data_IF_973935152399
#
_entry.id   IF_973935152399
#
_cell.length_a   1.000
_cell.length_b   1.000
_cell.length_c   1.000
_cell.angle_alpha   90.00
_cell.angle_beta   90.00
_cell.angle_gamma   90.00
#
_symmetry.space_group_name_H-M   'P 1'
#
loop_
_entity.id
_entity.type
_entity.pdbx_description
1 polymer ?
#
# COMPACT_ATOMS: atom_id res chain seq x y z
N UNK A 1 -6.88 -20.79 2.77
CA UNK A 1 -5.28 -21.14 2.29
C UNK A 1 -4.48 -20.13 3.36
N UNK A 2 -3.63 -20.87 3.74
CA UNK A 2 -2.47 -20.17 4.57
C UNK A 2 -1.28 -20.85 3.52
N UNK A 3 -0.95 -19.57 2.89
CA UNK A 3 0.39 -19.13 2.43
C UNK A 3 1.62 -18.25 2.97
N UNK A 4 1.00 -17.64 4.35
CA UNK A 4 1.99 -16.99 5.25
C UNK A 4 3.79 -17.60 5.33
N UNK A 5 3.47 -19.00 5.58
CA UNK A 5 5.11 -19.34 5.79
C UNK A 5 6.08 -19.65 4.87
N UNK A 6 5.76 -19.68 2.93
CA UNK A 6 6.03 -19.53 2.35
C UNK A 6 7.00 -18.51 0.96
N UNK A 7 7.37 -17.74 2.63
CA UNK A 7 8.14 -16.58 2.00
C UNK A 7 9.04 -16.94 0.53
N UNK A 8 9.49 -17.94 0.04
CA UNK A 8 10.39 -17.99 -1.04
C UNK A 8 9.62 -18.42 -2.08
N UNK A 9 8.17 -18.19 -2.38
CA UNK A 9 7.41 -18.42 -3.07
C UNK A 9 7.23 -17.73 -4.12
N UNK A 10 7.39 -18.18 -5.54
CA UNK A 10 7.21 -17.33 -7.00
C UNK A 10 6.77 -17.28 -7.50
N UNK A 11 5.63 -18.31 -7.35
CA UNK A 11 4.57 -18.86 -8.13
C UNK A 11 3.53 -19.24 -7.31
N UNK A 12 1.68 -18.79 -7.92
CA UNK A 12 0.97 -19.30 -6.48
C UNK A 12 -0.55 -19.57 -7.95
N UNK A 13 -0.61 -20.75 -8.58
CA UNK A 13 -1.99 -20.99 -8.77
C UNK A 13 -2.91 -21.84 -8.33
N UNK A 14 -3.88 -21.23 -8.16
CA UNK A 14 -5.16 -21.81 -7.04
C UNK A 14 -6.60 -21.70 -7.74
N UNK A 15 -6.56 -21.35 -9.31
CA UNK A 15 -7.46 -21.39 -10.15
C UNK A 15 -8.55 -22.31 -9.53
N UNK A 16 -9.82 -22.23 -10.29
CA UNK A 16 -10.89 -22.83 -9.65
C UNK A 16 -11.35 -23.58 -8.93
N UNK A 17 -11.07 -23.18 -7.76
CA UNK A 17 -11.19 -23.75 -6.28
C UNK A 17 -12.38 -22.93 -5.66
N UNK A 18 -12.93 -22.69 -4.44
CA UNK A 18 -13.90 -22.61 -3.89
C UNK A 18 -13.74 -21.26 -2.63
N UNK A 19 -12.48 -20.95 -3.21
CA UNK A 19 -11.30 -19.71 -1.97
C UNK A 19 -12.68 -18.43 -1.76
N UNK A 20 -12.29 -17.83 -0.77
CA UNK A 20 -13.61 -16.80 -0.25
C UNK A 20 -12.75 -15.62 -0.02
N UNK A 21 -11.10 -15.97 0.62
CA UNK A 21 -10.18 -15.17 0.84
C UNK A 21 -8.81 -15.42 0.49
N UNK A 22 -7.83 -14.66 0.29
CA UNK A 22 -6.69 -14.82 -0.01
C UNK A 22 -5.65 -13.87 0.66
N UNK A 23 -4.80 -14.00 1.17
CA UNK A 23 -4.05 -13.35 1.70
C UNK A 23 -2.15 -13.66 1.33
N UNK A 24 -1.52 -12.84 0.40
CA UNK A 24 -0.21 -13.08 0.19
C UNK A 24 0.84 -12.47 0.51
N UNK A 25 0.31 -10.86 1.55
CA UNK A 25 1.43 -10.17 2.21
C UNK A 25 2.62 -10.46 2.85
N UNK A 26 3.05 -12.10 2.73
CA UNK A 26 4.08 -12.23 3.31
C UNK A 26 5.23 -13.23 2.58
N UNK A 27 3.98 -13.10 1.09
CA UNK A 27 5.25 -13.85 -0.63
C UNK A 27 5.74 -12.46 -1.20
N UNK A 28 6.80 -12.23 -0.22
CA UNK A 28 7.79 -11.44 -1.23
C UNK A 28 8.30 -11.43 -2.21
N UNK A 29 8.10 -12.57 -2.78
CA UNK A 29 9.43 -13.71 -3.60
C UNK A 29 8.17 -13.78 -4.69
N UNK A 30 7.32 -13.23 -5.04
CA UNK A 30 5.99 -14.12 -5.56
C UNK A 30 6.31 -13.33 -7.00
N UNK A 31 5.93 -13.89 -8.32
CA UNK A 31 6.22 -13.29 -9.95
C UNK A 31 5.00 -13.63 -10.50
N UNK A 32 4.14 -14.74 -10.23
CA UNK A 32 3.00 -14.97 -11.00
C UNK A 32 1.83 -15.52 -9.85
N UNK A 33 0.44 -14.60 -10.09
CA UNK A 33 -0.52 -15.07 -9.21
C UNK A 33 -1.74 -15.41 -10.19
N UNK A 34 -2.05 -16.47 -9.91
CA UNK A 34 -3.96 -16.89 -10.57
C UNK A 34 -4.53 -17.40 -9.77
N UNK A 35 -5.24 -16.64 -10.11
CA UNK A 35 -6.28 -16.89 -8.37
C UNK A 35 -7.74 -16.42 -9.31
N UNK A 36 -8.13 -16.95 -10.51
CA UNK A 36 -8.76 -16.63 -11.00
C UNK A 36 -10.23 -17.88 -11.05
N UNK A 37 -11.52 -17.71 -11.01
CA UNK A 37 -12.26 -18.54 -10.81
C UNK A 37 -12.52 -19.36 -9.53
N UNK A 38 -12.37 -18.15 -8.43
CA UNK A 38 -12.57 -18.45 -7.26
C UNK A 38 -13.96 -17.85 -6.41
N UNK A 39 -14.29 -17.36 -5.08
CA UNK A 39 -15.15 -17.15 -4.91
C UNK A 39 -14.74 -15.72 -3.61
N UNK A 40 -13.50 -15.27 -4.01
CA UNK A 40 -12.93 -14.15 -3.22
C UNK A 40 -13.80 -13.21 -3.24
N UNK A 41 -13.88 -12.61 -1.95
CA UNK A 41 -14.36 -11.26 -1.70
C UNK A 41 -13.27 -10.74 -0.98
N UNK A 42 -12.26 -10.91 -0.44
CA UNK A 42 -11.53 -9.97 -0.18
C UNK A 42 -9.59 -10.39 -0.23
N UNK A 43 -8.90 -9.97 -1.11
CA UNK A 43 -7.38 -10.03 -1.74
C UNK A 43 -6.18 -9.10 -1.04
N UNK A 44 -5.66 -9.71 -0.25
CA UNK A 44 -4.46 -8.80 0.19
C UNK A 44 -2.93 -9.17 -0.69
N UNK A 45 -2.80 -8.00 -1.29
CA UNK A 45 -1.39 -8.06 -2.54
C UNK A 45 -0.62 -7.12 -1.54
N UNK A 46 -0.50 -6.83 -0.37
CA UNK A 46 0.45 -5.39 0.15
C UNK A 46 1.97 -6.31 0.69
N UNK A 47 2.41 -7.13 -0.50
CA UNK A 47 3.95 -8.07 -0.09
C UNK A 47 4.72 -7.14 -0.97
N UNK A 48 4.95 -5.88 -1.59
CA UNK A 48 5.66 -4.89 -2.17
C UNK A 48 6.13 -5.25 -3.42
N UNK A 49 5.51 -6.30 -4.08
CA UNK A 49 6.17 -6.31 -5.42
C UNK A 49 4.91 -5.72 -6.52
N UNK A 50 4.00 -5.15 -6.51
CA UNK A 50 3.39 -4.81 -7.17
C UNK A 50 3.16 -4.69 -8.61
N UNK A 51 4.86 -3.91 -9.17
CA UNK A 51 4.98 -3.25 -10.08
C UNK A 51 6.09 -4.81 -11.03
N UNK A 52 6.23 -5.78 -10.05
CA UNK A 52 7.53 -6.93 -10.03
C UNK A 52 6.70 -8.08 -10.63
N UNK A 53 5.38 -8.17 -10.67
CA UNK A 53 4.50 -9.59 -10.89
C UNK A 53 4.27 -9.09 -12.77
N UNK A 54 4.97 -10.65 -13.33
CA UNK A 54 5.06 -10.85 -14.49
C UNK A 54 3.41 -11.59 -14.75
N UNK A 55 3.03 -11.83 -14.43
CA UNK A 55 1.41 -12.39 -14.30
C UNK A 55 0.57 -12.23 -13.10
N UNK A 56 -0.35 -11.81 -13.28
CA UNK A 56 -1.93 -11.52 -12.43
C UNK A 56 -3.05 -11.82 -12.82
N UNK A 57 -3.57 -12.43 -12.59
CA UNK A 57 -5.19 -13.05 -12.90
C UNK A 57 -6.13 -13.10 -11.81
N UNK A 58 -6.87 -12.50 -11.60
CA UNK A 58 -8.09 -12.29 -10.02
C UNK A 58 -9.46 -12.45 -10.79
N UNK A 59 -9.42 -12.49 -12.12
CA UNK A 59 -10.77 -12.17 -12.54
C UNK A 59 -11.87 -13.55 -12.54
N UNK A 60 -13.35 -13.38 -12.68
CA UNK A 60 -14.24 -14.63 -12.19
C UNK A 60 -13.98 -14.68 -10.62
N UNK A 61 -14.42 -13.92 -9.87
CA UNK A 61 -14.54 -13.59 -8.66
C UNK A 61 -15.64 -12.87 -7.58
N UNK A 62 -15.56 -12.19 -6.87
CA UNK A 62 -16.39 -11.42 -6.29
C UNK A 62 -15.94 -10.33 -5.29
N UNK A 63 -14.49 -10.30 -5.71
CA UNK A 63 -13.85 -8.71 -5.20
C UNK A 63 -14.56 -7.74 -6.05
N UNK A 64 -14.60 -6.76 -5.04
CA UNK A 64 -14.77 -5.13 -5.29
C UNK A 64 -13.36 -4.43 -5.13
N UNK A 65 -12.86 -4.68 -4.56
CA UNK A 65 -11.27 -4.07 -4.00
C UNK A 65 -10.74 -5.06 -3.88
N UNK A 66 -9.10 -4.80 -4.04
CA UNK A 66 -7.96 -5.23 -3.81
C UNK A 66 -7.29 -4.94 -3.24
N UNK A 67 -6.78 -5.13 -2.22
CA UNK A 67 -5.47 -4.17 -1.37
C UNK A 67 -3.84 -4.54 -1.59
N UNK A 68 -3.56 -3.31 -2.15
CA UNK A 68 -1.70 -3.16 -2.24
C UNK A 68 -1.11 -2.19 -2.08
N UNK A 69 0.15 -2.09 -1.83
CA UNK A 69 1.40 -1.30 -1.58
C UNK A 69 1.00 0.47 -3.15
N UNK A 70 0.94 -0.05 -4.07
CA UNK A 70 0.78 0.63 -5.12
C UNK A 70 -0.58 0.59 -6.18
N UNK A 71 -1.40 0.71 -5.06
CA UNK A 71 -2.97 1.13 -6.43
C UNK A 71 -3.03 1.79 -7.37
N UNK A 72 -1.79 2.81 -7.68
CA UNK A 72 -1.81 3.20 -8.68
C UNK A 72 -1.33 2.79 -9.84
N UNK A 73 -0.53 2.04 -9.70
CA UNK A 73 0.47 0.80 -10.39
C UNK A 73 -0.46 0.12 -11.06
N UNK A 74 -1.51 -0.61 -10.24
CA UNK A 74 -2.51 -1.99 -10.41
C UNK A 74 -4.01 -1.16 -11.07
N UNK A 75 -4.22 0.23 -10.76
CA UNK A 75 -5.12 0.75 -11.88
C UNK A 75 -4.57 1.20 -12.91
N UNK A 76 -3.23 1.14 -13.41
CA UNK A 76 -3.33 1.03 -14.60
C UNK A 76 -2.50 0.35 -15.36
N UNK A 77 -2.33 -0.99 -14.45
CA UNK A 77 -1.91 -2.24 -15.36
C UNK A 77 -2.58 -4.02 -15.41
N UNK A 78 -3.39 -3.87 -14.48
CA UNK A 78 -4.02 -4.82 -14.22
C UNK A 78 -6.07 -3.99 -14.47
N UNK A 79 -6.15 -4.54 -15.60
CA UNK A 79 -7.43 -3.31 -16.09
C UNK A 79 -8.39 -5.52 -16.41
N UNK A 80 -9.75 -4.88 -16.33
CA UNK A 80 -10.66 -5.44 -17.14
C UNK A 80 -10.23 -5.89 -18.84
N UNK A 81 -9.92 -4.75 -19.46
CA UNK A 81 -9.49 -5.23 -20.59
C UNK A 81 -8.17 -6.09 -21.00
N UNK A 82 -7.45 -6.12 -20.13
CA UNK A 82 -6.16 -7.23 -19.76
C UNK A 82 -6.59 -8.63 -19.32
N UNK A 83 -8.02 -8.92 -18.78
CA UNK A 83 -8.50 -9.78 -18.02
C UNK A 83 -7.67 -9.58 -16.46
N UNK A 84 -7.06 -9.08 -15.95
CA UNK A 84 -6.87 -8.86 -14.79
C UNK A 84 -8.04 -9.60 -13.57
N UNK A 85 -8.71 -8.73 -13.69
CA UNK A 85 -9.92 -8.22 -12.53
C UNK A 85 -11.13 -8.38 -13.13
N UNK A 86 -12.33 -8.63 -12.50
CA UNK A 86 -13.40 -8.15 -13.00
C UNK A 86 -13.88 -7.06 -13.05
N UNK A 87 -15.47 -6.35 -13.99
CA UNK A 87 -15.89 -4.83 -13.87
C UNK A 87 -15.79 -4.41 -12.70
N UNK A 88 -15.48 -3.24 -12.69
CA UNK A 88 -16.20 -2.69 -11.04
C UNK A 88 -14.87 -2.65 -10.07
N UNK A 89 -14.16 -3.70 -10.16
CA UNK A 89 -12.78 -3.81 -9.11
C UNK A 89 -11.80 -3.00 -8.65
N UNK A 90 -11.70 -2.16 -7.97
CA UNK A 90 -10.82 -1.36 -7.46
C UNK A 90 -10.06 -1.60 -6.68
N UNK A 91 -8.72 -0.54 -6.92
CA UNK A 91 -7.48 -0.79 -6.00
C UNK A 91 -7.14 -0.03 -4.57
N UNK A 92 -6.86 -0.32 -3.46
CA UNK A 92 -6.47 0.51 -2.54
C UNK A 92 -5.34 0.23 -1.63
N UNK A 93 -5.01 0.67 -0.86
CA UNK A 93 -4.11 0.41 0.36
C UNK A 93 -4.67 -0.22 1.51
N UNK A 94 -6.04 0.33 1.82
CA UNK A 94 -6.55 -0.35 2.78
C UNK A 94 -8.52 0.05 1.94
N UNK A 95 -8.71 -1.61 1.95
CA UNK A 95 -10.05 -1.67 1.18
C UNK A 95 -11.25 -1.50 2.62
N UNK A 96 -12.29 -0.08 1.95
CA UNK A 96 -13.52 0.22 2.56
C UNK A 96 -13.16 1.13 3.77
N UNK A 97 -11.65 1.68 3.43
CA UNK A 97 -11.28 3.12 4.61
C UNK A 97 -11.32 4.34 3.09
N UNK A 98 -12.40 4.57 2.56
CA UNK A 98 -13.27 5.60 2.06
C UNK A 98 -13.78 6.48 2.82
N UNK A 99 -13.80 6.85 4.22
CA UNK A 99 -14.19 7.34 5.61
C UNK A 99 -13.08 7.95 6.66
N UNK A 100 -11.68 7.37 5.89
CA UNK A 100 -10.54 7.65 7.28
C UNK A 100 -9.72 8.72 6.70
N UNK A 101 -10.17 9.79 7.43
CA UNK A 101 -9.28 11.17 7.39
C UNK A 101 -8.08 11.43 7.72
N UNK A 102 -7.90 10.11 9.09
CA UNK A 102 -6.87 10.62 9.73
C UNK A 102 -6.05 9.30 9.35
N UNK A 103 -4.76 8.83 8.92
CA UNK A 103 -4.06 7.99 8.99
C UNK A 103 -3.00 8.11 10.18
N UNK A 104 -2.24 6.67 10.70
CA UNK A 104 -1.49 6.14 11.96
C UNK A 104 0.11 5.56 11.06
N UNK A 105 0.88 6.41 11.16
CA UNK A 105 2.38 5.52 11.20
C UNK A 105 3.62 5.70 12.01
N UNK A 106 3.48 4.34 12.71
CA UNK A 106 4.91 3.97 13.29
C UNK A 106 6.08 3.09 13.34
N UNK A 107 6.95 3.00 13.31
CA UNK A 107 7.76 2.06 13.31
C UNK A 107 8.28 0.95 13.35
N UNK A 108 6.70 0.22 14.55
CA UNK A 108 6.54 -0.78 14.88
C UNK A 108 4.75 -1.37 14.10
N UNK A 109 4.77 -0.60 13.16
CA UNK A 109 3.65 -0.70 12.34
C UNK A 109 3.77 -2.22 11.43
N UNK A 110 2.79 -1.56 10.63
CA UNK A 110 2.77 -3.04 9.43
C UNK A 110 2.17 -2.81 8.15
N UNK A 111 2.73 -2.38 6.67
CA UNK A 111 2.16 -2.07 5.56
C UNK A 111 1.40 -3.12 5.17
N UNK A 112 1.64 -4.46 5.09
CA UNK A 112 1.00 -5.47 4.73
C UNK A 112 -0.06 -6.19 5.98
N UNK A 113 -0.27 -5.69 7.19
CA UNK A 113 -1.55 -6.27 7.92
C UNK A 113 -2.25 -4.98 8.40
N UNK A 114 -1.38 -3.65 8.75
CA UNK A 114 -1.78 -2.56 9.74
C UNK A 114 -3.39 -1.97 8.60
N UNK A 115 -4.28 -1.41 9.36
CA UNK A 115 -5.33 -0.45 8.98
C UNK A 115 -5.11 0.58 9.03
N UNK A 116 -3.84 1.31 9.59
CA UNK A 116 -3.86 3.02 9.77
C UNK A 116 -4.22 3.67 10.47
N UNK A 117 -4.95 3.09 11.40
CA UNK A 117 -5.57 3.73 12.72
C UNK A 117 -4.15 3.54 13.89
N UNK A 118 -4.44 4.14 14.80
CA UNK A 118 -3.65 4.29 15.60
C UNK A 118 -3.50 2.94 16.72
N UNK A 119 -4.40 2.27 16.69
CA UNK A 119 -4.14 0.85 17.14
C UNK A 119 -3.51 -0.28 16.75
N UNK A 120 -3.54 0.17 15.27
CA UNK A 120 -2.88 -0.94 14.05
C UNK A 120 -2.29 0.01 12.95
N UNK A 121 -1.19 0.98 13.07
CA UNK A 121 -0.63 1.45 12.52
C UNK A 121 0.59 1.20 11.18
N UNK A 122 0.04 1.81 10.41
CA UNK A 122 1.15 1.27 8.97
C UNK A 122 2.90 2.08 9.54
N UNK A 123 3.14 1.03 8.66
CA UNK A 123 4.76 1.11 9.13
C UNK A 123 5.52 1.98 8.31
N UNK A 124 5.20 2.74 6.89
CA UNK A 124 6.06 3.62 6.41
C UNK A 124 4.93 4.84 6.37
N UNK A 125 5.55 6.16 6.20
CA UNK A 125 5.40 7.31 5.38
C UNK A 125 4.50 7.39 4.36
N UNK A 126 5.38 6.63 3.30
CA UNK A 126 5.26 6.40 1.98
C UNK A 126 3.65 5.66 1.99
N UNK A 127 3.37 4.45 2.67
CA UNK A 127 2.46 3.95 2.48
C UNK A 127 1.08 4.69 3.51
N UNK A 128 1.34 5.69 4.19
CA UNK A 128 0.17 6.31 5.28
C UNK A 128 -0.01 7.28 3.56
N UNK A 129 1.19 7.97 3.63
CA UNK A 129 0.75 8.94 2.35
C UNK A 129 -0.26 7.98 0.86
N UNK A 130 0.28 7.39 0.29
CA UNK A 130 -0.70 6.36 -0.32
C UNK A 130 -2.12 5.87 -0.44
N UNK A 131 -1.82 5.25 0.98
CA UNK A 131 -3.63 5.34 1.26
C UNK A 131 -4.55 6.64 2.22
N UNK A 132 -3.99 7.86 2.01
CA UNK A 132 -4.66 9.07 2.18
C UNK A 132 -4.94 9.41 1.04
N UNK A 133 -6.14 10.45 0.80
CA UNK A 133 -6.68 11.24 -0.04
C UNK A 133 -6.64 12.79 -0.07
N UNK A 134 -7.15 13.49 -0.45
CA UNK A 134 -7.00 15.10 -0.72
C UNK A 134 -7.58 15.43 0.84
N UNK A 135 -7.22 16.37 1.46
CA UNK A 135 -7.56 16.74 2.70
C UNK A 135 -6.93 15.84 4.17
N UNK A 136 -6.81 15.07 3.56
CA UNK A 136 -6.34 14.12 5.24
C UNK A 136 -5.53 13.84 5.68
N UNK A 137 -5.16 13.39 7.13
CA UNK A 137 -3.66 13.83 7.72
C UNK A 137 -3.24 12.26 8.23
N UNK A 138 -1.54 12.60 7.86
CA UNK A 138 -0.68 10.89 7.94
C UNK A 138 -0.27 11.36 9.32
N UNK A 139 -0.06 11.10 10.43
CA UNK A 139 0.01 11.68 12.02
C UNK A 139 1.77 10.18 11.88
N UNK A 140 2.43 10.56 12.59
CA UNK A 140 4.01 10.17 12.26
C UNK A 140 4.08 9.70 13.53
N UNK A 141 4.52 8.86 14.26
CA UNK A 141 4.76 8.47 15.54
C UNK A 141 6.14 8.85 15.47
N UNK A 142 7.21 9.45 16.55
CA UNK A 142 8.20 9.11 16.73
C UNK A 142 9.37 8.06 16.11
N UNK A 143 10.44 8.28 15.58
CA UNK A 143 11.30 6.99 15.04
C UNK A 143 12.04 7.46 13.81
N UNK A 144 12.96 6.51 13.61
CA UNK A 144 13.39 7.11 12.48
C UNK A 144 12.92 6.40 10.39
N UNK A 145 12.71 6.72 10.23
CA UNK A 145 11.96 6.06 8.66
C UNK A 145 13.15 6.26 7.73
N UNK A 146 13.61 4.92 7.20
CA UNK A 146 14.92 5.46 6.47
C UNK A 146 13.90 5.18 5.08
N UNK A 147 13.37 5.90 4.54
CA UNK A 147 12.92 6.46 3.49
C UNK A 147 12.99 7.25 2.13
N UNK A 148 12.86 7.61 0.67
CA UNK A 148 12.52 8.79 0.23
C UNK A 148 10.78 8.88 0.32
N UNK A 149 10.38 9.37 0.43
CA UNK A 149 8.61 9.77 -0.29
C UNK A 149 8.72 11.12 -0.59
N UNK A 150 7.53 10.84 -1.84
CA UNK A 150 6.83 11.26 -2.68
C UNK A 150 5.80 11.10 -2.46
N UNK A 151 4.60 12.46 -2.38
CA UNK A 151 3.60 13.19 -2.00
C UNK A 151 2.24 12.74 -2.99
N UNK A 152 2.93 12.28 -4.64
CA UNK A 152 2.37 11.73 -5.58
C UNK A 152 1.24 12.67 -6.13
N UNK A 153 1.26 13.84 -6.23
CA UNK A 153 0.14 14.96 -6.29
C UNK A 153 -1.24 15.48 -5.15
N UNK A 154 -0.83 14.18 -4.06
CA UNK A 154 -1.92 14.74 -3.15
C UNK A 154 -1.67 16.21 -1.92
N UNK A 155 -2.66 16.28 -1.64
CA UNK A 155 -3.06 17.46 -1.41
C UNK A 155 -3.27 17.26 0.25
N UNK A 156 -2.44 16.73 1.06
CA UNK A 156 -2.70 16.25 2.48
C UNK A 156 -1.48 16.70 3.39
N UNK A 157 -1.73 16.46 4.88
CA UNK A 157 -0.78 17.20 5.98
C UNK A 157 -0.23 15.69 6.45
N UNK A 158 1.01 15.85 6.03
CA UNK A 158 1.95 14.42 6.78
C UNK A 158 2.59 15.27 8.17
N UNK A 159 2.14 14.97 9.47
CA UNK A 159 2.37 15.60 10.49
C UNK A 159 3.52 14.20 11.74
N UNK A 160 4.72 15.19 11.85
CA UNK A 160 5.68 14.23 12.80
C UNK A 160 5.14 14.64 14.00
N UNK A 161 5.40 13.50 15.66
CA UNK A 161 5.47 14.34 16.40
C UNK A 161 6.14 15.26 16.84
N UNK A 162 7.38 15.09 16.83
CA UNK A 162 8.47 16.08 17.35
C UNK A 162 9.72 15.61 16.33
N UNK A 163 9.92 16.93 15.74
CA UNK A 163 10.89 16.83 14.86
C UNK A 163 12.31 16.54 15.28
N UNK A 164 12.68 16.58 16.73
CA UNK A 164 13.81 15.79 17.28
C UNK A 164 14.13 14.30 17.54
N UNK A 165 12.37 13.68 17.37
CA UNK A 165 12.41 12.67 17.61
C UNK A 165 12.23 12.07 16.47
N UNK A 166 11.78 12.47 15.16
CA UNK A 166 10.51 12.02 14.03
C UNK A 166 11.58 12.63 12.91
N UNK A 167 12.49 11.03 12.42
CA UNK A 167 13.09 11.64 11.02
C UNK A 167 13.14 10.75 10.17
N UNK A 168 13.06 11.34 9.02
CA UNK A 168 13.06 10.82 7.79
C UNK A 168 14.50 11.10 7.05
N UNK A 169 14.80 9.83 6.69
CA UNK A 169 16.67 9.54 6.53
C UNK A 169 16.47 8.90 4.89
N UNK A 170 16.86 9.52 3.77
CA UNK A 170 17.21 9.47 2.63
C UNK A 170 17.99 8.11 2.05
N UNK A 171 18.94 7.91 3.23
CA UNK A 171 20.08 6.66 3.02
C UNK A 171 20.99 7.10 1.49
N UNK A 172 21.24 8.89 1.86
CA UNK A 172 21.94 9.10 0.39
C UNK A 172 21.46 8.00 -1.10
N UNK A 173 19.91 7.90 -1.14
CA UNK A 173 19.15 7.86 -2.28
C UNK A 173 18.40 8.62 -2.68
N UNK A 174 18.96 9.79 -3.35
CA UNK A 174 18.42 10.79 -4.06
C UNK A 174 17.78 11.84 -3.10
N UNK A 175 16.53 12.40 -3.75
CA UNK A 175 15.93 12.71 -2.85
C UNK A 175 15.07 12.46 -1.60
N UNK A 176 15.02 13.02 -0.44
CA UNK A 176 14.19 12.71 0.62
C UNK A 176 12.75 12.49 0.18
N UNK A 177 12.27 13.58 0.38
CA UNK A 177 11.53 14.60 0.04
C UNK A 177 10.77 14.84 -1.10
N UNK A 178 9.80 14.09 -1.58
CA UNK A 178 9.71 14.70 -3.49
C UNK A 178 8.35 15.84 -3.41
N UNK A 179 7.84 16.93 -4.03
CA UNK A 179 6.72 17.36 -4.21
C UNK A 179 6.72 17.41 -5.97
N UNK A 180 6.28 16.72 -6.72
CA UNK A 180 6.52 17.13 -8.37
C UNK A 180 5.31 16.65 -9.25
N UNK A 181 3.97 16.83 -8.55
CA UNK A 181 3.07 15.73 -9.47
C UNK A 181 1.45 16.55 -8.86
N UNK A 182 1.96 18.06 -8.79
CA UNK A 182 0.90 19.13 -8.66
C UNK A 182 0.05 19.21 -6.92
N UNK A 183 0.75 18.99 -6.16
CA UNK A 183 0.43 19.47 -5.45
C UNK A 183 0.69 21.02 -4.66
N UNK A 184 0.06 21.49 -3.54
CA UNK A 184 -0.64 22.70 -3.69
C UNK A 184 0.34 23.48 -2.07
N UNK A 185 -0.51 25.16 -2.44
CA UNK A 185 -0.42 25.46 -0.55
C UNK A 185 -1.09 24.80 0.45
N UNK A 186 -1.80 23.47 -0.12
CA UNK A 186 -2.94 22.82 1.25
C UNK A 186 -1.97 21.76 1.54
N UNK A 187 -0.72 21.49 0.98
CA UNK A 187 0.01 20.20 1.12
C UNK A 187 0.84 20.57 2.76
N UNK A 188 1.10 19.60 3.30
CA UNK A 188 1.92 20.41 4.47
C UNK A 188 3.02 18.98 5.36
N UNK A 189 3.80 19.39 5.00
CA UNK A 189 5.09 18.62 5.80
C UNK A 189 5.72 19.50 7.10
N UNK A 190 5.36 18.57 8.26
CA UNK A 190 5.73 19.36 9.97
C UNK A 190 5.90 18.23 10.74
N UNK A 191 6.65 18.91 11.53
CA UNK A 191 7.76 17.59 12.63
C UNK A 191 8.43 16.87 12.49
N UNK A 192 9.13 17.20 11.48
CA UNK A 192 10.45 15.92 10.90
C UNK A 192 11.87 17.01 11.47
N UNK A 193 12.51 16.14 11.39
CA UNK A 193 14.25 15.63 10.81
C UNK A 193 14.17 15.22 9.63
N UNK A 194 14.67 16.09 8.92
CA UNK A 194 15.32 15.27 6.96
C UNK A 194 16.44 15.21 6.87
N UNK A 195 17.37 13.92 7.09
CA UNK A 195 18.44 13.79 6.13
C UNK A 195 19.00 13.19 5.52
N UNK A 196 20.22 13.18 4.69
CA UNK A 196 20.94 12.04 3.77
C UNK A 196 20.36 12.07 2.42
#
# INVERSE_FOLDING_TARGET
>A
LDVSANTDLTQLDIRLNGLTTLDVSSNTALTDLYCSQNQLTYLNMKNGITDQLNTFYANTNSLTCIETLDPDYATANWTLANGNIDAGVTFSVICGSENQDEWYVATTGSDGGGSGTQESPLATIQTGIKASGDGNTVHVAAGTYVENINFNGKNISVIGADRETTIIDGNQNGSVVTFDSGEDETTVLNGFTIQN
#
